data_IF_650847828574
#
_entry.id   IF_650847828574
#
_cell.length_a   1.000
_cell.length_b   1.000
_cell.length_c   1.000
_cell.angle_alpha   90.00
_cell.angle_beta   90.00
_cell.angle_gamma   90.00
#
_symmetry.space_group_name_H-M   'P 1'
#
loop_
_entity.id
_entity.type
_entity.pdbx_description
1 polymer ?
#
# COMPACT_ATOMS: atom_id res chain seq x y z
N UNK A 1 6.28 -4.00 9.51
CA UNK A 1 5.68 -3.27 8.10
C UNK A 1 7.60 -4.33 7.40
N UNK A 2 7.08 -4.82 6.76
CA UNK A 2 8.41 -5.19 6.16
C UNK A 2 8.89 -4.42 5.25
N UNK A 3 10.21 -4.24 4.81
CA UNK A 3 11.22 -3.06 4.15
C UNK A 3 10.83 -1.67 4.40
N UNK A 4 10.91 -0.94 3.71
CA UNK A 4 11.08 0.42 3.32
C UNK A 4 10.73 1.02 2.10
N UNK A 5 10.28 -0.19 1.08
CA UNK A 5 9.97 0.19 -0.46
C UNK A 5 8.50 0.80 -0.43
N UNK A 6 7.96 1.57 -0.70
CA UNK A 6 6.95 2.15 -1.32
C UNK A 6 6.54 2.26 -2.39
N UNK A 7 4.99 2.44 -2.96
CA UNK A 7 4.75 2.10 -3.94
C UNK A 7 5.11 1.00 -5.26
N UNK A 8 5.46 0.03 -4.16
CA UNK A 8 5.75 -1.20 -5.23
C UNK A 8 4.20 -2.00 -5.44
N UNK A 9 4.75 -2.81 -6.84
CA UNK A 9 5.62 -3.33 -7.41
C UNK A 9 6.68 -2.12 -8.80
N UNK A 10 6.31 -1.38 -7.62
CA UNK A 10 7.12 -0.33 -9.00
C UNK A 10 5.80 -0.10 -10.38
N UNK A 11 5.85 1.04 -11.66
CA UNK A 11 5.34 0.72 -12.27
C UNK A 11 5.97 0.59 -14.12
N UNK A 12 5.25 -0.62 -14.56
CA UNK A 12 6.52 -1.35 -15.79
C UNK A 12 4.82 -1.02 -16.42
N UNK A 13 5.00 -1.92 -17.80
CA UNK A 13 4.62 -2.57 -18.65
C UNK A 13 3.76 -3.84 -18.03
N UNK A 14 2.27 -4.15 -17.07
CA UNK A 14 2.20 -4.57 -16.30
C UNK A 14 1.31 -6.23 -16.84
N UNK A 15 1.44 -6.01 -18.60
CA UNK A 15 0.97 -7.06 -19.47
C UNK A 15 2.21 -7.84 -19.88
N UNK A 16 3.49 -7.34 -19.70
CA UNK A 16 4.87 -7.72 -20.28
C UNK A 16 5.78 -7.62 -19.31
N UNK A 17 5.78 -7.07 -17.98
CA UNK A 17 6.46 -7.23 -16.69
C UNK A 17 5.87 -6.84 -15.23
N UNK A 18 5.62 -7.54 -14.80
CA UNK A 18 5.80 -7.14 -12.77
C UNK A 18 6.89 -7.55 -12.59
N UNK A 19 7.36 -6.56 -11.73
CA UNK A 19 8.61 -6.29 -10.82
C UNK A 19 7.89 -7.07 -9.47
N UNK A 20 9.05 -7.87 -8.62
CA UNK A 20 8.96 -8.50 -7.38
C UNK A 20 10.05 -7.76 -6.44
N UNK A 21 10.07 -7.58 -5.57
CA UNK A 21 10.69 -7.46 -4.22
C UNK A 21 11.08 -8.55 -3.60
N UNK A 22 12.37 -8.47 -3.15
CA UNK A 22 12.70 -9.65 -2.07
C UNK A 22 13.39 -9.07 -0.58
N UNK A 23 13.33 -9.27 0.72
CA UNK A 23 13.31 -8.87 1.58
C UNK A 23 13.66 -10.06 2.51
N UNK A 24 15.02 -9.73 3.65
CA UNK A 24 14.97 -10.78 4.82
C UNK A 24 14.45 -10.14 5.89
N UNK A 25 13.36 -11.52 5.84
CA UNK A 25 12.66 -10.99 6.93
C UNK A 25 12.73 -12.05 8.30
N UNK A 26 14.13 -12.41 8.65
CA UNK A 26 14.63 -13.23 9.65
C UNK A 26 14.20 -12.77 11.07
N UNK A 27 14.50 -11.42 10.91
CA UNK A 27 14.46 -10.74 12.48
C UNK A 27 12.81 -10.23 12.73
N UNK A 28 12.02 -10.67 12.01
CA UNK A 28 10.55 -10.25 12.24
C UNK A 28 10.11 -11.60 12.46
N UNK A 29 10.50 -12.77 12.33
CA UNK A 29 9.49 -14.01 12.72
C UNK A 29 9.75 -14.19 14.03
N UNK A 30 8.91 -15.00 14.50
CA UNK A 30 9.02 -15.25 16.13
C UNK A 30 8.84 -16.53 16.28
N UNK A 31 9.32 -17.43 17.51
CA UNK A 31 8.94 -18.68 17.71
C UNK A 31 7.21 -18.67 18.22
N UNK A 32 6.50 -20.07 17.52
CA UNK A 32 5.08 -19.22 17.79
C UNK A 32 4.15 -18.90 16.49
N UNK A 33 3.00 -18.26 16.63
CA UNK A 33 2.31 -18.05 15.68
C UNK A 33 2.77 -16.68 15.10
N UNK A 34 2.79 -16.46 14.08
CA UNK A 34 2.92 -15.23 13.23
C UNK A 34 2.05 -14.66 12.17
N UNK A 35 1.63 -13.38 12.13
CA UNK A 35 0.60 -13.34 11.22
C UNK A 35 1.29 -12.45 9.92
N UNK A 36 0.88 -12.82 8.30
CA UNK A 36 1.75 -12.26 7.54
C UNK A 36 0.33 -11.80 6.57
N UNK A 37 0.04 -10.36 6.40
CA UNK A 37 -0.97 -9.86 5.49
C UNK A 37 -0.19 -8.53 4.86
N UNK A 38 -1.12 -8.41 3.90
CA UNK A 38 -0.85 -7.11 2.73
C UNK A 38 -1.66 -6.64 2.63
N UNK A 39 -1.70 -4.82 2.25
CA UNK A 39 -2.50 -3.84 2.02
C UNK A 39 -2.02 -3.50 0.33
N UNK A 40 -3.28 -3.33 -0.28
CA UNK A 40 -3.63 -3.70 -1.61
C UNK A 40 -4.15 -1.88 -2.22
N UNK A 41 -3.79 -1.52 -2.93
CA UNK A 41 -3.86 0.38 -3.93
C UNK A 41 -3.96 -0.04 -4.78
N UNK A 42 -5.10 0.32 -5.33
CA UNK A 42 -5.20 0.80 -7.03
C UNK A 42 -4.06 0.56 -7.79
N UNK A 43 -3.30 2.00 -7.56
CA UNK A 43 -1.95 1.96 -7.78
C UNK A 43 -1.88 2.31 -9.50
N UNK A 44 -0.72 1.97 -9.40
CA UNK A 44 -0.93 2.29 -11.33
C UNK A 44 -1.29 1.23 -12.14
N UNK A 45 -1.92 -0.14 -11.30
CA UNK A 45 -2.59 -1.32 -12.19
C UNK A 45 -4.26 -1.14 -12.80
N UNK A 46 -4.62 -0.76 -11.61
CA UNK A 46 -6.21 -0.18 -11.39
C UNK A 46 -6.96 0.98 -11.54
N UNK A 47 -5.66 2.01 -10.58
CA UNK A 47 -5.93 3.36 -10.58
C UNK A 47 -5.96 3.96 -11.92
N UNK A 48 -6.48 5.16 -12.11
CA UNK A 48 -6.34 6.34 -13.04
C UNK A 48 -4.99 6.52 -14.11
N UNK A 49 -4.84 6.38 -15.23
CA UNK A 49 -3.80 6.53 -15.67
C UNK A 49 -3.58 7.84 -17.03
N UNK A 50 -3.29 8.30 -17.26
CA UNK A 50 -2.72 9.52 -18.59
C UNK A 50 -3.80 10.52 -18.32
N UNK A 51 -4.34 11.26 -19.47
CA UNK A 51 -5.27 12.62 -19.54
C UNK A 51 -6.42 12.02 -20.05
N UNK A 52 -6.68 11.48 -19.87
CA UNK A 52 -8.47 10.79 -20.55
C UNK A 52 -8.69 10.32 -19.40
N UNK A 53 -8.28 10.23 -18.21
CA UNK A 53 -8.38 9.59 -16.58
C UNK A 53 -9.16 8.20 -17.03
N UNK A 54 -8.58 7.51 -17.86
CA UNK A 54 -8.68 5.91 -17.78
C UNK A 54 -8.34 5.03 -16.33
N UNK A 55 -9.33 4.31 -16.07
CA UNK A 55 -9.16 3.42 -15.02
C UNK A 55 -9.05 1.73 -15.50
N UNK A 56 -8.56 1.07 -14.83
CA UNK A 56 -8.12 -0.26 -15.33
C UNK A 56 -7.46 -0.86 -16.35
N UNK A 57 -6.49 -0.13 -16.85
CA UNK A 57 -5.71 -0.25 -17.97
C UNK A 57 -5.07 -1.45 -17.81
N UNK A 58 -4.81 -2.14 -16.65
CA UNK A 58 -3.92 -3.48 -16.97
C UNK A 58 -4.91 -4.93 -16.57
N UNK A 59 -5.85 -4.14 -15.24
CA UNK A 59 -6.53 -5.03 -14.95
C UNK A 59 -7.95 -4.24 -13.68
N UNK A 60 -8.94 -4.70 -13.74
CA UNK A 60 -10.01 -4.48 -12.89
C UNK A 60 -10.00 -4.87 -11.50
N UNK A 61 -8.92 -6.16 -11.20
CA UNK A 61 -8.91 -6.69 -10.30
C UNK A 61 -7.36 -6.66 -9.23
N UNK A 62 -7.42 -6.37 -8.00
CA UNK A 62 -5.78 -5.88 -7.65
C UNK A 62 -5.58 -8.01 -6.94
N UNK A 63 -4.41 -8.33 -7.03
CA UNK A 63 -3.87 -9.37 -6.77
C UNK A 63 -2.75 -9.23 -6.23
N UNK A 64 -2.33 -10.55 -5.14
CA UNK A 64 -0.89 -10.52 -4.36
C UNK A 64 -0.28 -11.55 -4.81
N UNK A 65 1.20 -11.87 -5.27
CA UNK A 65 1.79 -12.50 -4.95
C UNK A 65 2.78 -12.86 -3.99
N UNK A 66 2.86 -13.85 -3.72
CA UNK A 66 3.68 -13.55 -2.15
C UNK A 66 4.25 -14.79 -2.03
N UNK A 67 5.62 -15.16 -1.58
CA UNK A 67 6.18 -16.08 -1.42
C UNK A 67 6.97 -16.29 0.13
N UNK A 68 7.18 -16.63 1.14
CA UNK A 68 8.05 -16.45 2.25
C UNK A 68 9.30 -17.85 2.15
N UNK A 69 10.06 -17.85 2.13
CA UNK A 69 10.60 -19.46 2.36
C UNK A 69 11.43 -19.08 3.86
N UNK A 70 11.27 -20.21 4.55
CA UNK A 70 11.59 -20.27 5.90
C UNK A 70 12.91 -21.26 5.89
N UNK A 71 13.69 -21.41 6.69
CA UNK A 71 15.02 -22.16 6.51
C UNK A 71 15.37 -22.09 7.86
N UNK A 72 15.22 -23.18 8.87
CA UNK A 72 15.47 -23.67 10.03
C UNK A 72 17.04 -24.36 10.20
N UNK A 73 17.47 -24.15 11.47
CA UNK A 73 18.66 -24.72 11.80
C UNK A 73 19.22 -26.45 11.64
N UNK A 74 18.18 -26.74 11.70
CA UNK A 74 17.84 -28.38 11.20
C UNK A 74 18.14 -28.66 10.16
N UNK A 75 17.95 -27.62 8.92
CA UNK A 75 18.01 -27.40 7.45
C UNK A 75 16.60 -27.62 6.86
N UNK A 76 15.85 -28.04 7.55
CA UNK A 76 14.56 -28.16 7.15
C UNK A 76 14.13 -26.73 6.13
N UNK A 77 13.23 -26.95 5.32
CA UNK A 77 12.59 -26.06 4.58
C UNK A 77 11.52 -25.39 4.35
N UNK A 78 10.80 -24.35 5.00
CA UNK A 78 9.02 -24.18 4.94
C UNK A 78 8.82 -23.25 3.94
N UNK A 79 7.72 -23.54 2.86
CA UNK A 79 7.38 -22.13 2.03
C UNK A 79 5.75 -22.06 2.37
N UNK A 80 5.29 -20.57 2.66
CA UNK A 80 4.17 -20.14 2.99
C UNK A 80 4.00 -19.23 2.03
N UNK A 81 2.90 -19.81 0.39
CA UNK A 81 2.64 -18.57 -0.44
C UNK A 81 1.06 -18.38 0.18
N UNK A 82 0.72 -16.88 -0.96
CA UNK A 82 -0.15 -16.49 -0.64
C UNK A 82 -1.36 -17.54 -2.22
N UNK A 83 -1.97 -18.46 -1.11
CA UNK A 83 -3.44 -19.21 -1.65
C UNK A 83 -4.80 -18.48 -1.80
N UNK A 84 -4.97 -20.36 -2.03
CA UNK A 84 -6.96 -20.08 -1.77
C UNK A 84 -7.29 -20.01 -0.07
N UNK A 85 -6.33 -20.36 0.85
CA UNK A 85 -6.76 -20.34 2.65
C UNK A 85 -6.22 -18.85 2.85
N UNK A 86 -5.67 -17.69 2.34
CA UNK A 86 -6.02 -16.81 2.48
C UNK A 86 -7.19 -15.91 2.57
N UNK A 87 -7.54 -14.75 3.76
CA UNK A 87 -8.50 -14.36 3.50
C UNK A 87 -8.38 -12.55 3.49
N UNK A 88 -9.34 -11.83 2.59
CA UNK A 88 -9.51 -10.40 2.12
C UNK A 88 -10.34 -9.73 2.75
N UNK A 89 -10.24 -8.24 3.18
CA UNK A 89 -11.22 -7.45 3.43
C UNK A 89 -11.47 -6.33 2.83
N UNK A 90 -12.30 -5.99 2.03
CA UNK A 90 -12.66 -4.36 1.02
C UNK A 90 -12.97 -3.46 2.22
N UNK A 91 -13.52 -4.27 3.32
CA UNK A 91 -14.38 -3.13 4.52
C UNK A 91 -13.00 -2.64 5.73
N UNK A 92 -12.23 -2.11 5.14
CA UNK A 92 -11.20 -1.68 5.60
C UNK A 92 -11.03 0.10 5.32
N UNK A 93 -10.03 1.09 6.27
CA UNK A 93 -10.15 2.43 5.93
C UNK A 93 -9.83 3.26 5.16
N UNK A 94 -9.42 2.28 4.31
CA UNK A 94 -9.01 3.10 2.95
C UNK A 94 -10.06 2.48 1.92
N UNK A 95 -11.06 3.88 1.33
CA UNK A 95 -11.36 3.51 0.48
C UNK A 95 -11.82 3.81 -1.08
N UNK A 96 -10.77 4.33 -1.24
CA UNK A 96 -10.07 5.05 -2.72
C UNK A 96 -8.64 5.11 -2.18
N UNK A 97 -7.88 4.89 -3.26
CA UNK A 97 -6.28 4.91 -3.10
C UNK A 97 -5.76 4.51 -4.47
N UNK A 98 -5.58 6.00 -5.15
CA UNK A 98 -5.42 6.24 -6.15
C UNK A 98 -4.17 7.16 -6.78
N UNK A 99 -3.08 7.06 -7.15
CA UNK A 99 -2.11 8.29 -7.73
C UNK A 99 -2.21 9.47 -8.29
N UNK A 100 -3.37 9.41 -8.71
CA UNK A 100 -4.44 10.60 -9.26
C UNK A 100 -5.26 11.33 -8.22
N UNK A 101 -6.03 10.84 -8.03
CA UNK A 101 -6.98 10.70 -7.67
C UNK A 101 -7.11 10.93 -5.60
N UNK A 102 -6.05 10.61 -5.28
CA UNK A 102 -5.65 11.02 -3.66
C UNK A 102 -6.33 9.40 -3.44
N UNK A 103 -6.49 9.80 -1.57
CA UNK A 103 -6.82 8.84 -1.24
C UNK A 103 -7.95 9.47 -0.03
N UNK A 104 -8.59 8.77 -0.53
CA UNK A 104 -10.05 8.68 1.16
C UNK A 104 -10.08 7.35 2.38
N UNK A 105 -9.70 8.24 3.51
CA UNK A 105 -9.21 7.36 4.45
C UNK A 105 -10.79 7.33 5.45
N UNK A 106 -11.16 6.79 5.54
CA UNK A 106 -12.26 6.42 7.08
C UNK A 106 -11.91 5.53 8.36
N UNK A 107 -11.55 6.89 9.34
CA UNK A 107 -10.70 6.29 10.70
C UNK A 107 -11.53 5.22 11.72
N UNK A 108 -12.69 5.40 11.42
CA UNK A 108 -13.87 4.71 11.86
C UNK A 108 -13.87 2.85 11.26
N UNK A 109 -13.14 2.72 10.75
CA UNK A 109 -13.35 1.43 9.56
C UNK A 109 -11.92 0.92 10.26
N UNK A 110 -11.24 1.21 11.37
CA UNK A 110 -10.28 0.99 11.04
C UNK A 110 -10.77 -0.28 12.23
N UNK A 111 -9.44 -1.66 11.77
CA UNK A 111 -9.08 -2.83 12.33
C UNK A 111 -8.11 -3.38 12.76
N UNK A 112 -8.08 -3.10 14.37
CA UNK A 112 -6.99 -3.17 14.91
C UNK A 112 -6.66 -4.48 15.32
N UNK A 113 -5.00 -4.65 15.13
CA UNK A 113 -4.84 -5.74 15.05
C UNK A 113 -4.66 -6.62 13.98
N UNK A 114 -5.46 -6.09 12.90
CA UNK A 114 -5.46 -7.06 11.49
C UNK A 114 -4.29 -7.72 10.80
N UNK A 115 -2.78 -7.37 11.67
CA UNK A 115 -1.51 -7.62 11.12
C UNK A 115 -0.73 -8.30 12.17
N UNK A 116 -1.69 -9.12 13.02
CA UNK A 116 -1.19 -9.72 14.20
C UNK A 116 -1.74 -11.14 14.31
N UNK A 117 -0.82 -12.53 15.14
CA UNK A 117 -1.46 -13.37 15.27
C UNK A 117 -2.61 -13.43 16.19
N UNK A 118 -3.82 -14.12 16.09
CA UNK A 118 -4.41 -14.22 17.07
C UNK A 118 -5.83 -13.33 16.49
N UNK A 119 -5.76 -12.07 15.70
CA UNK A 119 -6.63 -11.61 15.04
C UNK A 119 -7.68 -12.36 14.57
N UNK A 120 -9.19 -11.80 14.78
CA UNK A 120 -10.57 -12.62 14.43
C UNK A 120 -10.92 -11.72 12.77
N UNK A 121 -10.85 -13.28 11.67
CA UNK A 121 -10.97 -12.52 10.46
C UNK A 121 -12.10 -13.49 10.04
N UNK A 122 -13.17 -13.80 11.07
CA UNK A 122 -14.38 -14.54 10.60
C UNK A 122 -15.19 -13.76 9.73
N UNK A 123 -15.21 -12.83 9.36
CA UNK A 123 -15.91 -11.78 8.58
C UNK A 123 -15.00 -11.27 7.54
N UNK A 124 -14.12 -11.84 7.27
CA UNK A 124 -12.94 -11.90 6.12
C UNK A 124 -13.89 -12.77 4.90
N UNK A 125 -13.75 -12.65 3.63
CA UNK A 125 -13.64 -13.32 2.67
C UNK A 125 -12.75 -14.07 1.81
N UNK A 126 -13.14 -15.00 1.69
CA UNK A 126 -11.92 -15.97 1.18
C UNK A 126 -11.50 -15.20 -0.39
N UNK A 127 -10.17 -15.62 -0.15
CA UNK A 127 -9.44 -14.89 -2.10
C UNK A 127 -9.97 -16.35 -3.16
N UNK A 128 -9.91 -15.54 -4.23
CA UNK A 128 -9.57 -16.46 -5.15
C UNK A 128 -8.30 -16.45 -5.93
N UNK A 129 -7.68 -17.40 -6.32
CA UNK A 129 -6.63 -17.70 -6.94
C UNK A 129 -6.67 -17.20 -8.22
N UNK A 130 -6.16 -16.29 -9.03
CA UNK A 130 -5.88 -16.05 -10.16
C UNK A 130 -5.01 -17.21 -11.11
N UNK A 131 -5.82 -17.67 -12.66
CA UNK A 131 -4.80 -17.58 -13.43
C UNK A 131 -3.86 -16.81 -14.25
N UNK A 132 -2.62 -16.32 -14.00
CA UNK A 132 -1.83 -15.10 -14.35
C UNK A 132 -0.87 -15.70 -14.72
N UNK A 133 -0.30 -15.32 -16.03
CA UNK A 133 1.55 -15.37 -16.24
C UNK A 133 2.28 -15.60 -15.29
N UNK A 134 2.95 -16.36 -14.86
CA UNK A 134 4.36 -15.80 -13.78
C UNK A 134 5.57 -15.80 -14.99
N UNK A 135 5.32 -15.66 -15.84
CA UNK A 135 6.45 -15.65 -17.33
C UNK A 135 7.17 -14.15 -16.89
N UNK A 136 6.05 -13.31 -16.53
CA UNK A 136 6.01 -11.99 -16.73
C UNK A 136 6.43 -11.38 -15.64
N UNK A 137 7.26 -12.24 -14.58
CA UNK A 137 7.29 -11.92 -12.71
C UNK A 137 8.70 -11.71 -13.14
N UNK A 138 9.29 -10.81 -12.68
CA UNK A 138 10.92 -10.17 -12.60
C UNK A 138 11.37 -9.86 -11.76
N UNK A 139 12.67 -10.29 -11.56
CA UNK A 139 13.41 -9.41 -9.90
C UNK A 139 13.54 -8.00 -10.52
N UNK A 140 13.07 -6.97 -9.42
CA UNK A 140 13.43 -5.62 -9.48
C UNK A 140 14.88 -5.66 -9.57
N UNK A 141 15.04 -4.35 -10.77
CA UNK A 141 16.34 -3.94 -10.78
C UNK A 141 16.53 -2.33 -10.79
N UNK A 142 15.55 -1.83 -10.22
CA UNK A 142 15.60 -0.20 -10.40
C UNK A 142 15.64 -0.13 -8.88
N UNK A 143 16.24 0.55 -7.83
CA UNK A 143 16.54 1.32 -6.41
C UNK A 143 14.88 1.47 -6.23
N UNK A 144 14.58 1.37 -4.90
CA UNK A 144 13.34 1.24 -4.47
C UNK A 144 13.04 2.77 -3.87
N UNK A 145 11.24 3.18 -4.36
CA UNK A 145 11.34 4.20 -3.82
C UNK A 145 11.11 4.20 -2.46
N UNK A 146 11.77 5.44 -1.41
CA UNK A 146 11.60 5.25 0.13
C UNK A 146 11.83 6.52 0.19
N UNK A 147 11.37 7.15 1.51
CA UNK A 147 11.61 8.17 2.33
C UNK A 147 12.57 8.70 2.53
N UNK A 148 12.83 9.71 2.44
CA UNK A 148 14.32 10.47 1.95
C UNK A 148 14.23 11.26 3.48
N UNK A 149 13.26 12.15 3.52
CA UNK A 149 13.01 12.75 4.63
C UNK A 149 10.98 13.44 5.11
N UNK A 150 11.59 14.31 6.61
CA UNK A 150 10.23 14.80 6.57
C UNK A 150 10.19 15.97 6.64
N UNK A 151 9.63 16.88 5.49
CA UNK A 151 9.94 18.63 5.90
C UNK A 151 8.26 19.05 6.25
N UNK A 152 8.81 19.82 7.04
CA UNK A 152 7.83 20.50 7.64
C UNK A 152 7.09 21.94 7.30
N UNK A 153 5.77 22.47 6.98
CA UNK A 153 5.48 23.32 6.84
C UNK A 153 6.73 24.92 7.18
N UNK A 154 7.33 25.52 6.06
CA UNK A 154 7.62 27.32 6.49
C UNK A 154 6.83 28.50 7.34
N UNK A 155 6.37 28.11 5.80
CA UNK A 155 4.77 28.93 6.86
C UNK A 155 3.02 28.66 6.55
N UNK A 156 2.23 28.93 7.28
CA UNK A 156 1.05 28.78 7.68
C UNK A 156 0.13 29.77 7.26
N UNK A 157 -0.54 29.96 6.50
CA UNK A 157 -1.27 31.34 6.03
C UNK A 157 -2.76 30.86 5.28
N UNK A 158 -4.21 31.88 5.57
CA UNK A 158 -5.15 32.16 5.14
C UNK A 158 -4.81 32.89 3.58
N UNK A 159 -5.35 31.73 2.08
CA UNK A 159 -5.37 32.52 0.91
C UNK A 159 -6.62 33.55 1.13
N UNK A 160 -6.69 34.50 0.12
CA UNK A 160 -8.16 35.50 0.27
C UNK A 160 -9.63 34.82 0.38
N UNK A 161 -9.52 33.71 -0.17
CA UNK A 161 -10.77 32.55 -0.11
C UNK A 161 -10.92 31.66 1.09
N UNK A 162 -10.18 32.25 1.99
CA UNK A 162 -10.47 31.69 3.80
C UNK A 162 -9.56 30.18 3.85
N UNK A 163 -8.90 29.91 2.68
CA UNK A 163 -8.08 28.08 2.63
C UNK A 163 -6.68 28.55 3.57
N UNK A 164 -6.92 27.72 4.54
CA UNK A 164 -5.60 27.60 5.16
C UNK A 164 -4.53 26.34 4.08
N UNK A 165 -3.29 27.49 3.97
CA UNK A 165 -2.33 26.80 2.99
C UNK A 165 -1.00 26.79 3.97
N UNK A 166 -0.19 25.33 3.84
CA UNK A 166 0.76 24.94 4.10
C UNK A 166 1.76 24.66 3.07
N UNK A 167 2.50 25.97 3.45
CA UNK A 167 3.94 26.59 2.21
C UNK A 167 4.98 25.84 2.84
N UNK A 168 5.89 24.89 2.01
CA UNK A 168 6.97 24.25 2.18
C UNK A 168 7.95 24.60 1.77
N UNK A 169 7.92 25.48 1.08
CA UNK A 169 9.19 26.97 0.53
C UNK A 169 10.07 25.71 -0.90
N UNK A 170 9.56 24.96 -1.42
CA UNK A 170 10.21 24.11 -2.23
C UNK A 170 8.70 23.30 -2.99
N UNK A 171 9.57 22.89 -4.19
CA UNK A 171 8.68 22.00 -5.22
C UNK A 171 9.54 20.32 -4.58
N UNK A 172 8.49 19.70 -4.32
CA UNK A 172 8.97 17.94 -3.92
C UNK A 172 8.06 17.14 -4.27
N UNK A 173 8.26 15.62 -4.51
CA UNK A 173 7.26 14.79 -4.58
C UNK A 173 7.46 13.94 -3.27
N UNK A 174 5.89 13.90 -2.72
CA UNK A 174 5.97 13.21 -1.54
C UNK A 174 4.54 13.12 -1.40
N UNK A 175 4.25 12.54 0.29
CA UNK A 175 2.53 12.43 0.75
C UNK A 175 2.96 13.09 2.14
N UNK A 176 1.82 13.13 2.68
CA UNK A 176 1.64 14.38 3.71
C UNK A 176 1.43 13.27 4.87
N UNK A 177 2.02 13.07 6.15
CA UNK A 177 1.83 13.16 7.55
C UNK A 177 1.22 13.87 8.40
N UNK A 178 -0.11 13.57 8.45
CA UNK A 178 -0.94 15.02 9.05
C UNK A 178 -1.35 13.99 10.48
N UNK A 179 -1.28 14.50 11.31
CA UNK A 179 -2.14 14.32 12.91
C UNK A 179 -2.97 15.57 13.11
N UNK A 180 -3.94 14.92 13.03
CA UNK A 180 -5.50 15.30 13.63
C UNK A 180 -6.27 15.26 14.88
N UNK A 181 -6.55 15.74 15.72
CA UNK A 181 -7.78 15.43 16.70
C UNK A 181 -9.03 16.29 16.46
N UNK A 182 -10.15 15.30 16.62
CA UNK A 182 -11.50 16.01 16.37
C UNK A 182 -12.73 15.43 16.79
N UNK A 183 -13.60 15.82 16.89
CA UNK A 183 -15.08 15.15 16.71
C UNK A 183 -15.06 13.92 16.24
N UNK A 184 -15.67 12.73 16.35
CA UNK A 184 -16.10 11.54 15.44
C UNK A 184 -16.83 12.23 14.39
N UNK A 185 -16.28 12.15 13.08
CA UNK A 185 -17.49 12.21 11.98
C UNK A 185 -16.83 13.57 11.26
N UNK A 186 -15.84 14.60 11.47
CA UNK A 186 -15.24 15.43 10.81
C UNK A 186 -14.27 15.33 10.44
N UNK A 187 -13.98 15.81 9.36
CA UNK A 187 -13.71 15.62 7.65
C UNK A 187 -12.55 16.53 7.38
N UNK A 188 -11.53 16.13 7.01
CA UNK A 188 -9.86 16.65 6.87
C UNK A 188 -10.15 16.61 5.25
N UNK A 189 -10.10 17.97 4.59
CA UNK A 189 -9.37 17.32 3.16
C UNK A 189 -8.08 18.15 2.87
N UNK A 190 -7.42 18.08 1.88
CA UNK A 190 -6.00 17.88 1.77
C UNK A 190 -6.07 18.22 0.67
N UNK A 191 -5.86 19.44 -0.32
CA UNK A 191 -5.39 19.23 -1.78
C UNK A 191 -4.03 20.12 -2.22
N UNK A 192 -3.74 18.95 -3.18
CA UNK A 192 -1.84 19.06 -3.44
C UNK A 192 -1.83 20.39 -4.63
N UNK A 193 -1.10 21.44 -4.50
CA UNK A 193 -1.04 22.22 -5.60
C UNK A 193 0.59 22.59 -5.79
N UNK A 194 0.83 22.83 -7.20
CA UNK A 194 2.12 22.87 -7.37
C UNK A 194 2.24 24.27 -8.00
N UNK A 195 2.79 25.17 -7.35
CA UNK A 195 3.05 26.61 -7.91
C UNK A 195 4.32 27.32 -8.05
#
# INVERSE_FOLDING_TARGET
RVGDALLTPGWTTYRHRIQYQTYDVTDLLRNGENALGALLGDGWYRGHLGFQRQRNMYGDRLALLLQLQIRYADGRTELVTSDSNWKASNRGPIRMNDLYWGEEYDARLEKEGWDQAGFNDADWQAVRKLDHAKSIVVAQVAPNVVRHEEIRPQRIFQSPNGQTILDFGQNMVGWVRLKVSGPAGATVTLTHAEV
#
